data_IF_250494324294
#
_entry.id   IF_250494324294
#
_cell.length_a   1.000
_cell.length_b   1.000
_cell.length_c   1.000
_cell.angle_alpha   90.00
_cell.angle_beta   90.00
_cell.angle_gamma   90.00
#
_symmetry.space_group_name_H-M   'P 1'
#
loop_
_entity.id
_entity.type
_entity.pdbx_description
1 polymer ?
#
# COMPACT_ATOMS: atom_id res chain seq x y z
N UNK A 1 1.84 0.51 20.95
CA UNK A 1 0.06 0.99 20.89
C UNK A 1 -0.36 -0.10 19.76
N UNK A 2 -1.26 -1.15 20.47
CA UNK A 2 -1.13 -2.13 18.92
C UNK A 2 -2.08 -1.35 17.87
N UNK A 3 -1.58 -1.98 16.71
CA UNK A 3 -2.74 -1.85 15.51
C UNK A 3 -4.34 -2.30 15.61
N UNK A 4 -5.09 -1.79 14.80
CA UNK A 4 -6.54 -1.84 14.71
C UNK A 4 -6.73 -3.29 14.15
N UNK A 5 -6.86 -4.38 14.26
CA UNK A 5 -6.64 -5.68 12.98
C UNK A 5 -7.85 -5.18 12.30
N UNK A 6 -8.80 -5.11 12.55
CA UNK A 6 -10.03 -4.47 11.65
C UNK A 6 -10.42 -3.36 10.70
N UNK A 7 -9.28 -2.45 11.46
CA UNK A 7 -8.75 -1.37 10.61
C UNK A 7 -7.85 -1.78 9.36
N UNK A 8 -7.05 -3.04 9.53
CA UNK A 8 -5.29 -3.55 8.58
C UNK A 8 -6.55 -4.01 7.75
N UNK A 9 -7.67 -5.14 8.18
CA UNK A 9 -8.20 -5.86 7.46
C UNK A 9 -9.10 -4.95 6.19
N UNK A 10 -9.57 -3.88 6.56
CA UNK A 10 -10.26 -2.53 6.05
C UNK A 10 -9.35 -2.10 4.77
N UNK A 11 -8.42 -1.64 4.95
CA UNK A 11 -6.88 -1.08 4.51
C UNK A 11 -6.63 -2.07 3.64
N UNK A 12 -6.53 -3.93 3.99
CA UNK A 12 -6.14 -4.86 2.85
C UNK A 12 -7.03 -5.10 1.75
N UNK A 13 -8.30 -4.93 2.31
CA UNK A 13 -9.57 -4.64 1.15
C UNK A 13 -9.68 -3.66 0.29
N UNK A 14 -9.19 -1.99 0.81
CA UNK A 14 -9.27 -1.22 -0.58
C UNK A 14 -7.92 -1.17 -1.09
N UNK A 15 -6.98 -1.81 -0.75
CA UNK A 15 -5.77 -2.01 -1.41
C UNK A 15 -5.96 -3.85 -2.45
N UNK A 16 -6.71 -4.18 -1.94
CA UNK A 16 -7.33 -5.21 -2.78
C UNK A 16 -8.27 -4.53 -4.12
N UNK A 17 -8.64 -3.66 -3.74
CA UNK A 17 -9.48 -3.10 -4.99
C UNK A 17 -8.68 -2.01 -5.74
N UNK A 18 -7.68 -1.69 -5.51
CA UNK A 18 -6.45 -0.76 -6.22
C UNK A 18 -5.99 -1.75 -7.21
N UNK A 19 -5.99 -3.10 -6.51
CA UNK A 19 -5.05 -4.13 -7.39
C UNK A 19 -6.09 -4.72 -8.68
N UNK A 20 -6.78 -4.88 -8.06
CA UNK A 20 -8.12 -5.46 -8.79
C UNK A 20 -8.52 -4.33 -10.27
N UNK A 21 -8.50 -2.84 -10.15
CA UNK A 21 -9.04 -2.07 -11.09
C UNK A 21 -7.99 -1.93 -11.92
N UNK A 22 -6.30 -1.66 -11.19
CA UNK A 22 -5.17 -1.19 -12.01
C UNK A 22 -4.22 -2.14 -12.80
N UNK A 23 -4.16 -3.66 -12.18
CA UNK A 23 -3.91 -4.86 -12.69
C UNK A 23 -4.69 -5.62 -13.18
N UNK A 24 -4.18 -6.05 -14.59
CA UNK A 24 -4.98 -7.46 -15.01
C UNK A 24 -5.04 -8.94 -13.98
N UNK A 25 -5.51 -10.03 -13.99
CA UNK A 25 -5.94 -10.83 -12.99
C UNK A 25 -6.94 -11.20 -12.09
N UNK A 26 -6.89 -12.00 -11.32
CA UNK A 26 -7.49 -11.63 -10.16
C UNK A 26 -6.38 -11.76 -8.48
N UNK A 27 -7.40 -10.95 -8.10
CA UNK A 27 -6.21 -10.59 -7.11
C UNK A 27 -6.97 -10.75 -5.36
N UNK A 28 -5.97 -10.92 -4.34
CA UNK A 28 -6.66 -11.08 -2.82
C UNK A 28 -5.96 -10.58 -1.86
N UNK A 29 -5.91 -9.74 -1.28
CA UNK A 29 -5.29 -9.86 0.29
C UNK A 29 -6.32 -10.03 1.41
N UNK A 30 -5.88 -10.55 2.10
CA UNK A 30 -6.08 -11.38 3.70
C UNK A 30 -5.66 -11.27 4.37
N UNK A 31 -6.00 -10.54 5.62
CA UNK A 31 -5.00 -10.41 6.96
C UNK A 31 -5.62 -11.24 7.91
N UNK A 32 -4.71 -12.17 8.31
CA UNK A 32 -4.92 -12.91 9.62
C UNK A 32 -5.33 -12.44 10.49
N UNK A 33 -5.42 -13.03 11.62
CA UNK A 33 -5.22 -13.01 12.95
C UNK A 33 -4.19 -12.79 14.28
N UNK A 34 -2.76 -12.94 13.13
CA UNK A 34 -1.79 -13.01 13.81
C UNK A 34 -1.00 -11.58 12.70
N UNK A 35 -1.73 -10.53 12.28
CA UNK A 35 -0.88 -9.87 11.55
C UNK A 35 -0.19 -10.40 10.31
N UNK A 36 -0.50 -11.08 10.17
CA UNK A 36 -0.10 -11.81 8.29
C UNK A 36 -1.10 -11.50 7.35
N UNK A 37 -0.52 -11.03 6.44
CA UNK A 37 -1.22 -10.40 5.19
C UNK A 37 -0.75 -11.44 4.43
N UNK A 38 -1.72 -12.11 3.33
CA UNK A 38 -1.62 -12.79 2.50
C UNK A 38 -2.06 -12.03 1.51
N UNK A 39 -1.38 -12.30 0.54
CA UNK A 39 -1.56 -11.70 -0.76
C UNK A 39 -1.17 -13.04 -2.19
N UNK A 40 -2.84 -13.44 -2.66
CA UNK A 40 -2.50 -13.91 -3.71
C UNK A 40 -2.87 -13.53 -5.13
N UNK A 41 -2.20 -14.28 -5.97
CA UNK A 41 -2.46 -13.88 -7.44
C UNK A 41 -2.15 -15.09 -8.02
N UNK A 42 -2.50 -15.07 -9.54
CA UNK A 42 -2.41 -16.04 -10.65
C UNK A 42 -0.99 -16.27 -10.55
N UNK A 43 0.02 -15.58 -9.98
CA UNK A 43 1.82 -15.65 -10.22
C UNK A 43 1.97 -16.29 -8.77
N UNK A 44 1.31 -16.72 -7.83
CA UNK A 44 1.36 -17.04 -6.54
C UNK A 44 0.86 -16.60 -5.38
N UNK A 45 1.19 -17.29 -4.15
CA UNK A 45 0.80 -16.18 -2.44
C UNK A 45 1.93 -15.60 -2.08
N UNK A 46 2.04 -14.65 -1.46
CA UNK A 46 2.94 -14.12 -0.71
C UNK A 46 2.46 -14.00 0.77
N UNK A 47 3.04 -14.16 1.96
CA UNK A 47 2.74 -13.99 3.30
C UNK A 47 3.74 -13.02 4.04
N UNK A 48 3.21 -11.83 4.24
CA UNK A 48 4.40 -10.72 5.26
C UNK A 48 3.71 -10.80 6.35
N UNK A 49 4.66 -10.20 7.32
CA UNK A 49 3.87 -10.30 8.63
C UNK A 49 4.31 -8.44 8.55
N UNK A 50 3.14 -7.86 9.38
CA UNK A 50 3.05 -6.67 9.40
C UNK A 50 3.29 -6.27 11.30
N UNK A 51 3.63 -5.57 11.31
CA UNK A 51 4.28 -5.03 12.69
C UNK A 51 2.80 -4.99 13.42
N UNK A 52 2.94 -5.08 14.67
CA UNK A 52 1.79 -5.42 15.69
C UNK A 52 1.61 -3.48 16.10
N UNK A 53 2.65 -3.25 16.64
CA UNK A 53 2.95 -1.74 17.05
C UNK A 53 3.00 -0.91 15.88
N UNK A 54 2.02 0.34 15.93
CA UNK A 54 1.92 1.53 15.65
C UNK A 54 3.42 2.51 15.79
N UNK A 55 4.15 2.83 14.63
CA UNK A 55 5.11 3.61 14.76
C UNK A 55 4.65 5.01 15.40
N UNK A 56 5.18 5.14 16.67
CA UNK A 56 4.77 6.19 17.63
C UNK A 56 5.78 7.74 17.49
N UNK A 57 7.03 7.41 17.07
CA UNK A 57 8.41 8.04 17.18
C UNK A 57 7.83 9.41 16.30
N UNK A 58 7.18 9.68 15.30
CA UNK A 58 7.10 10.90 14.90
C UNK A 58 5.39 11.46 15.24
N UNK A 59 5.41 11.40 16.26
CA UNK A 59 3.32 11.72 16.87
C UNK A 59 4.09 12.93 17.66
N UNK A 60 3.49 13.85 17.39
CA UNK A 60 3.26 15.41 18.38
C UNK A 60 3.04 14.74 20.03
N UNK A 61 3.72 15.02 21.01
CA UNK A 61 3.35 14.97 22.18
C UNK A 61 2.32 15.65 22.90
N UNK A 62 1.39 16.88 21.70
CA UNK A 62 0.92 17.49 22.41
C UNK A 62 -1.33 16.68 22.41
N UNK A 63 -2.00 17.05 23.25
CA UNK A 63 -2.93 16.56 23.40
C UNK A 63 -4.04 16.32 22.07
N UNK A 64 -3.70 15.55 21.53
CA UNK A 64 -4.65 15.43 20.14
C UNK A 64 -6.31 15.47 20.58
N UNK A 65 -7.55 15.73 19.95
CA UNK A 65 -8.75 15.09 19.32
C UNK A 65 -8.52 14.07 19.28
N UNK A 66 -9.70 13.07 19.79
CA UNK A 66 -10.19 11.72 19.31
C UNK A 66 -9.95 11.53 17.73
N UNK A 67 -10.52 12.10 16.82
CA UNK A 67 -10.60 12.54 15.91
C UNK A 67 -9.43 12.70 15.22
N UNK A 68 -8.35 13.31 15.43
CA UNK A 68 -6.77 13.34 14.82
C UNK A 68 -6.63 12.03 15.29
N UNK A 69 -6.61 11.76 16.38
CA UNK A 69 -5.99 10.52 16.95
C UNK A 69 -6.53 9.15 15.91
N UNK A 70 -8.05 9.18 16.06
CA UNK A 70 -8.11 8.19 14.62
C UNK A 70 -7.81 8.25 13.48
N UNK A 71 -7.44 9.76 13.06
CA UNK A 71 -7.01 9.42 11.85
C UNK A 71 -5.73 9.09 11.33
N UNK A 72 -4.91 9.66 12.17
CA UNK A 72 -3.50 9.01 12.12
C UNK A 72 -3.25 7.71 12.21
N UNK A 73 -4.33 7.10 13.07
CA UNK A 73 -4.30 5.21 12.86
C UNK A 73 -4.43 5.01 11.43
N UNK A 74 -5.89 5.31 10.95
CA UNK A 74 -5.97 5.17 9.73
C UNK A 74 -5.03 5.04 8.66
N UNK A 75 -3.96 6.54 8.99
CA UNK A 75 -3.21 6.21 8.09
C UNK A 75 -1.50 5.56 8.14
N UNK A 76 -1.48 5.29 9.50
CA UNK A 76 -0.41 4.17 9.62
C UNK A 76 -0.92 2.74 9.70
N UNK A 77 -2.12 2.48 9.13
CA UNK A 77 -2.73 1.65 8.36
C UNK A 77 -2.97 1.18 7.41
N UNK A 78 -2.95 2.00 6.81
CA UNK A 78 -2.95 2.27 5.40
C UNK A 78 -1.97 2.60 4.83
N UNK A 79 -0.18 2.76 5.02
CA UNK A 79 0.94 2.72 4.89
C UNK A 79 1.12 1.51 4.81
N UNK A 80 1.44 1.10 6.39
CA UNK A 80 1.65 -0.61 6.71
C UNK A 80 1.01 -1.67 5.39
N UNK A 81 -0.12 -0.59 5.67
CA UNK A 81 -0.85 -2.70 4.08
C UNK A 81 -0.17 -1.88 3.02
N UNK A 82 -0.20 -1.36 2.49
CA UNK A 82 -0.02 -0.65 1.20
C UNK A 82 1.76 -1.10 0.89
N UNK A 83 2.71 -0.16 1.80
CA UNK A 83 3.97 -1.19 1.39
C UNK A 83 4.05 -2.44 1.85
N UNK A 84 3.55 -2.90 2.77
CA UNK A 84 3.86 -4.63 2.30
C UNK A 84 3.02 -5.59 1.32
N UNK A 85 2.48 -4.49 0.64
CA UNK A 85 1.78 -4.96 -1.28
C UNK A 85 2.66 -4.48 -2.07
N UNK A 86 3.40 -3.64 -1.80
CA UNK A 86 4.40 -3.05 -2.94
C UNK A 86 5.19 -3.97 -2.63
N UNK A 87 6.04 -4.29 -1.19
CA UNK A 87 7.02 -5.15 -1.40
C UNK A 87 6.99 -7.16 -1.88
N UNK A 88 5.77 -6.86 -1.37
CA UNK A 88 5.24 -8.77 -2.22
C UNK A 88 5.23 -8.39 -3.26
N UNK A 89 5.04 -7.95 -3.98
CA UNK A 89 4.56 -7.26 -5.60
C UNK A 89 6.00 -7.50 -6.33
N UNK A 90 7.39 -6.24 -5.41
CA UNK A 90 8.81 -6.22 -5.66
C UNK A 90 9.02 -8.09 -5.96
N UNK A 91 8.72 -8.69 -4.97
CA UNK A 91 9.54 -10.37 -4.84
C UNK A 91 8.82 -10.76 -6.14
N UNK A 92 7.99 -10.58 -6.56
CA UNK A 92 7.54 -11.04 -8.12
C UNK A 92 7.97 -10.53 -9.32
N UNK A 93 9.48 -9.19 -8.97
CA UNK A 93 9.11 -8.38 -10.05
C UNK A 93 8.38 -7.87 -10.80
N UNK A 94 7.27 -6.91 -9.55
CA UNK A 94 6.35 -5.94 -10.65
C UNK A 94 6.29 -4.99 -9.46
N UNK A 95 6.57 -3.58 -10.31
CA UNK A 95 6.30 -2.24 -9.49
C UNK A 95 4.95 -1.72 -9.85
N UNK A 96 4.31 -1.33 -8.73
CA UNK A 96 3.09 -0.94 -8.43
C UNK A 96 2.71 -0.27 -7.31
N UNK A 97 2.00 0.60 -7.04
CA UNK A 97 1.53 1.12 -8.28
C UNK A 97 2.19 2.48 -8.91
N UNK A 98 2.09 2.65 -10.65
CA UNK A 98 2.59 3.69 -11.47
C UNK A 98 1.69 4.86 -11.84
N UNK A 99 1.78 5.86 -11.55
CA UNK A 99 1.49 6.92 -11.82
C UNK A 99 2.06 6.83 -13.53
N UNK A 100 0.37 6.91 -14.47
CA UNK A 100 0.53 7.05 -15.78
C UNK A 100 0.77 8.64 -16.53
N UNK A 101 0.23 9.10 -15.60
CA UNK A 101 1.18 10.77 -16.23
C UNK A 101 2.72 11.07 -16.14
N UNK A 102 3.34 10.68 -14.74
CA UNK A 102 4.71 10.68 -14.58
C UNK A 102 5.10 9.07 -14.87
N UNK A 103 5.10 8.16 -15.13
CA UNK A 103 5.61 6.89 -15.33
C UNK A 103 6.63 6.53 -14.20
N UNK A 104 6.23 7.21 -12.50
CA UNK A 104 6.69 6.95 -11.71
C UNK A 104 5.92 6.95 -10.62
N UNK A 105 6.62 6.02 -9.75
CA UNK A 105 6.32 4.83 -8.37
C UNK A 105 5.14 5.87 -7.53
N UNK A 106 4.36 5.34 -7.25
CA UNK A 106 3.35 6.22 -6.44
C UNK A 106 3.53 5.30 -5.38
N UNK A 107 3.75 6.07 -3.82
CA UNK A 107 3.66 5.52 -2.62
C UNK A 107 2.74 6.18 -1.51
N UNK A 108 2.17 5.17 -0.47
CA UNK A 108 1.32 5.32 -0.06
C UNK A 108 1.72 6.93 1.34
N UNK A 109 0.57 7.26 1.19
CA UNK A 109 1.26 8.45 2.07
C UNK A 109 -0.40 9.24 2.77
N UNK A 110 -0.34 9.50 4.21
CA UNK A 110 -1.91 9.82 4.65
C UNK A 110 -3.16 9.44 4.09
N UNK A 111 -2.87 8.08 4.01
CA UNK A 111 -3.91 7.94 2.93
C UNK A 111 -4.60 8.01 1.95
N UNK A 112 -3.51 8.34 0.99
CA UNK A 112 -3.67 8.53 -0.22
C UNK A 112 -2.55 8.23 -1.44
N UNK A 113 -2.88 7.75 -2.59
CA UNK A 113 -1.63 6.99 -3.77
C UNK A 113 -0.49 8.48 -4.01
N UNK A 114 0.80 9.24 -3.20
CA UNK A 114 1.24 10.09 -3.84
C UNK A 114 2.28 9.74 -4.82
N UNK A 115 1.97 10.41 -5.91
CA UNK A 115 3.30 10.18 -6.66
C UNK A 115 4.71 10.81 -6.94
N UNK A 116 5.68 10.61 -6.45
CA UNK A 116 6.90 10.51 -6.27
C UNK A 116 7.78 11.53 -7.39
N UNK A 117 7.51 12.14 -8.36
CA UNK A 117 7.90 12.62 -9.54
C UNK A 117 7.94 14.16 -8.76
N UNK A 118 8.73 14.91 -9.71
CA UNK A 118 9.75 15.85 -9.29
C UNK A 118 8.30 17.33 -9.42
N UNK A 119 7.16 16.87 -9.83
CA UNK A 119 5.50 17.36 -9.64
C UNK A 119 4.92 16.52 -8.45
N UNK A 120 5.34 16.26 -7.41
CA UNK A 120 4.43 15.58 -6.19
C UNK A 120 3.52 16.09 -6.30
N UNK A 121 2.25 15.11 -6.68
CA UNK A 121 0.78 15.05 -6.34
C UNK A 121 0.11 14.00 -6.05
N UNK A 122 -0.76 14.02 -5.10
CA UNK A 122 -2.12 13.34 -4.80
C UNK A 122 -3.20 12.96 -5.60
N UNK A 123 -3.04 11.12 -5.85
CA UNK A 123 -3.33 11.14 -7.49
C UNK A 123 -4.78 10.63 -6.87
N UNK A 124 -4.63 9.53 -5.83
CA UNK A 124 -6.02 9.35 -5.51
C UNK A 124 -6.12 8.67 -3.85
N UNK A 125 -7.23 8.49 -3.20
CA UNK A 125 -7.43 7.80 -2.08
C UNK A 125 -6.99 6.06 -1.97
N UNK A 126 -6.09 5.54 -1.27
CA UNK A 126 -6.20 4.20 -1.31
C UNK A 126 -7.60 3.96 -1.25
N UNK A 127 -7.87 2.64 -2.40
CA UNK A 127 -9.30 2.15 -2.48
C UNK A 127 -10.14 3.01 -4.00
N UNK A 128 -9.23 4.01 -3.94
CA UNK A 128 -10.13 4.37 -5.13
C UNK A 128 -9.20 4.87 -6.14
N UNK A 129 -8.26 4.60 -6.48
CA UNK A 129 -7.15 4.17 -7.49
C UNK A 129 -7.70 3.32 -9.26
N UNK A 130 -7.84 4.45 -10.05
CA UNK A 130 -8.46 4.00 -11.40
C UNK A 130 -7.23 3.61 -12.11
N UNK A 131 -8.02 2.76 -13.71
CA UNK A 131 -7.02 2.59 -14.38
C UNK A 131 -6.54 3.68 -15.49
N UNK A 132 -7.17 4.86 -15.44
CA UNK A 132 -6.69 5.66 -16.33
C UNK A 132 -5.29 7.00 -15.34
N UNK A 133 -5.79 6.24 -13.67
CA UNK A 133 -4.30 7.17 -13.09
C UNK A 133 -2.85 6.45 -12.72
N UNK A 134 -3.18 5.19 -13.08
CA UNK A 134 -2.38 4.05 -12.65
C UNK A 134 -2.32 2.93 -13.03
N UNK A 135 -0.62 2.38 -13.26
CA UNK A 135 -0.91 0.61 -13.80
C UNK A 135 0.34 -0.30 -13.08
N UNK A 136 0.47 -0.70 -13.64
CA UNK A 136 2.13 -2.10 -13.20
C UNK A 136 2.87 -1.79 -13.87
N UNK A 137 4.27 -2.13 -13.51
CA UNK A 137 5.36 -2.60 -14.68
C UNK A 137 5.96 -3.58 -14.10
N UNK A 138 6.47 -4.18 -14.68
CA UNK A 138 7.18 -5.35 -14.17
C UNK A 138 8.79 -4.64 -14.62
N UNK A 139 9.65 -5.13 -13.08
CA UNK A 139 11.32 -4.28 -12.91
C UNK A 139 12.07 -5.10 -14.18
N UNK A 140 12.05 -4.49 -14.56
CA UNK A 140 13.35 -4.87 -15.78
C UNK A 140 14.58 -5.10 -15.12
N UNK A 141 15.42 -6.27 -15.20
CA UNK A 141 16.04 -6.39 -14.18
C UNK A 141 16.94 -5.51 -14.81
N UNK A 142 18.54 -4.80 -14.01
CA UNK A 142 18.81 -3.90 -14.66
C UNK A 142 20.09 -4.90 -14.91
N UNK A 143 19.97 -4.37 -16.47
CA UNK A 143 21.07 -5.28 -17.54
C UNK A 143 22.93 -5.65 -16.78
N UNK A 144 22.71 -6.49 -15.94
CA UNK A 144 24.30 -6.54 -15.40
C UNK A 144 25.18 -6.87 -15.93
N UNK A 145 25.91 -5.63 -16.52
CA UNK A 145 26.97 -4.97 -17.08
C UNK A 145 27.99 -6.14 -16.58
N UNK A 146 28.52 -7.10 -17.94
CA UNK A 146 29.83 -8.15 -17.41
C UNK A 146 31.15 -7.61 -16.82
#
# INVERSE_FOLDING_TARGET
MQRDIERLRRMAQLVEDDLRATMPGTWKCDLRSDYVLVIGSEQGVAELAIAEDVDRDNWPEEAWTAEYHDFTIDEDANEAIAEAVQDALGTWGLRWPICREHSAPLSPCSGVWACSSAIAHDLADVGALSPQQATATHETAPLQAP
#
